data_IF_114479971327
#
_entry.id   IF_114479971327
#
_cell.length_a   1.000
_cell.length_b   1.000
_cell.length_c   1.000
_cell.angle_alpha   90.00
_cell.angle_beta   90.00
_cell.angle_gamma   90.00
#
_symmetry.space_group_name_H-M   'P 1'
#
loop_
_entity.id
_entity.type
_entity.pdbx_description
1 polymer ?
#
# COMPACT_ATOMS: atom_id res chain seq x y z
N UNK A 1 -27.54 27.15 -68.84
CA UNK A 1 -27.83 26.89 -67.82
C UNK A 1 -28.75 25.86 -67.87
N UNK A 2 -28.14 24.52 -66.99
CA UNK A 2 -28.82 23.53 -66.15
C UNK A 2 -27.65 21.94 -65.52
N UNK A 3 -26.75 22.31 -64.87
CA UNK A 3 -25.58 21.29 -64.78
C UNK A 3 -25.65 21.81 -62.84
N UNK A 4 -26.25 22.22 -62.44
CA UNK A 4 -26.16 23.14 -60.97
C UNK A 4 -27.29 22.07 -59.81
N UNK A 5 -27.96 20.60 -60.16
CA UNK A 5 -28.91 20.11 -59.50
C UNK A 5 -28.49 18.34 -59.04
N UNK A 6 -27.70 17.95 -59.71
CA UNK A 6 -27.18 16.42 -59.36
C UNK A 6 -26.03 15.69 -58.83
N UNK A 7 -25.16 17.45 -58.02
CA UNK A 7 -24.19 16.43 -57.45
C UNK A 7 -24.41 16.72 -55.59
N UNK A 8 -25.65 16.63 -55.65
CA UNK A 8 -26.30 16.47 -53.91
C UNK A 8 -26.71 15.17 -53.28
N UNK A 9 -26.75 13.98 -54.51
CA UNK A 9 -26.95 12.83 -53.75
C UNK A 9 -25.75 11.63 -53.63
N UNK A 10 -24.68 12.02 -53.81
CA UNK A 10 -23.69 11.81 -53.47
C UNK A 10 -23.04 11.23 -52.73
N UNK A 11 -22.89 12.10 -51.34
CA UNK A 11 -22.13 12.41 -50.04
C UNK A 11 -22.56 12.09 -48.61
N UNK A 12 -23.74 11.14 -49.48
CA UNK A 12 -24.37 11.01 -47.91
C UNK A 12 -24.43 9.70 -47.61
N UNK A 13 -24.06 8.92 -48.59
CA UNK A 13 -23.78 7.62 -48.16
C UNK A 13 -22.88 7.08 -48.20
N UNK A 14 -21.73 7.58 -47.41
CA UNK A 14 -20.11 6.94 -46.89
C UNK A 14 -20.13 7.57 -45.59
N UNK A 15 -20.77 7.12 -44.35
CA UNK A 15 -20.96 7.74 -43.23
C UNK A 15 -21.07 6.22 -42.50
N UNK A 16 -21.54 4.77 -42.94
CA UNK A 16 -21.03 3.59 -42.45
C UNK A 16 -20.03 3.31 -42.25
N UNK A 17 -18.88 3.98 -41.38
CA UNK A 17 -17.53 3.60 -40.62
C UNK A 17 -18.06 2.82 -39.25
N UNK A 18 -17.75 1.83 -38.94
CA UNK A 18 -18.32 1.02 -37.83
C UNK A 18 -18.37 1.89 -36.42
N UNK A 19 -19.20 1.70 -36.19
CA UNK A 19 -20.18 1.88 -34.37
C UNK A 19 -18.82 0.88 -33.91
N UNK A 20 -17.49 0.76 -33.44
CA UNK A 20 -17.35 -0.38 -32.34
C UNK A 20 -18.51 -0.80 -31.33
N UNK A 21 -18.85 -1.74 -30.76
CA UNK A 21 -19.69 -2.12 -30.28
C UNK A 21 -19.23 -1.29 -28.74
N UNK A 22 -19.65 -0.05 -28.27
CA UNK A 22 -19.25 0.43 -27.07
C UNK A 22 -19.69 -0.39 -26.09
N UNK A 23 -18.68 -0.94 -25.40
CA UNK A 23 -19.01 -2.46 -24.33
C UNK A 23 -19.82 -1.10 -22.87
N UNK A 24 -21.50 -1.29 -23.05
CA UNK A 24 -21.94 -0.87 -21.94
C UNK A 24 -21.28 -1.79 -20.78
N UNK A 25 -20.52 -0.54 -20.26
CA UNK A 25 -20.01 -1.22 -19.27
C UNK A 25 -20.77 -1.09 -17.69
N UNK A 26 -21.13 -2.76 -17.73
CA UNK A 26 -21.77 -3.14 -16.18
C UNK A 26 -21.19 -3.13 -14.97
N UNK A 27 -22.30 -2.64 -14.13
CA UNK A 27 -21.86 -2.36 -12.78
C UNK A 27 -20.83 -3.43 -12.01
N UNK A 28 -20.65 -4.90 -12.63
CA UNK A 28 -20.03 -5.55 -12.79
C UNK A 28 -18.55 -5.66 -13.33
N UNK A 29 -18.27 -5.54 -14.91
CA UNK A 29 -17.47 -5.01 -15.22
C UNK A 29 -16.14 -3.89 -14.03
N UNK A 30 -17.10 -2.47 -13.70
CA UNK A 30 -16.66 -1.71 -12.97
C UNK A 30 -16.41 -2.24 -12.10
N UNK A 31 -16.77 -2.61 -11.07
CA UNK A 31 -16.36 -3.54 -9.78
C UNK A 31 -15.03 -4.29 -9.85
N UNK A 32 -15.26 -4.88 -10.70
CA UNK A 32 -14.09 -6.23 -11.30
C UNK A 32 -12.53 -4.82 -11.59
N UNK A 33 -12.77 -3.92 -12.50
CA UNK A 33 -11.68 -2.63 -12.99
C UNK A 33 -11.46 -2.22 -11.32
N UNK A 34 -12.25 -1.50 -10.35
CA UNK A 34 -12.34 -0.68 -9.31
C UNK A 34 -11.61 -1.77 -8.24
N UNK A 35 -11.59 -3.25 -8.11
CA UNK A 35 -10.71 -4.06 -7.37
C UNK A 35 -9.45 -4.41 -7.58
N UNK A 36 -9.10 -3.96 -9.24
CA UNK A 36 -7.75 -4.15 -9.58
C UNK A 36 -7.41 -2.55 -9.22
N UNK A 37 -8.03 -1.79 -9.13
CA UNK A 37 -7.39 -0.78 -8.84
C UNK A 37 -7.28 -0.16 -7.71
N UNK A 38 -8.10 -0.59 -6.63
CA UNK A 38 -7.80 -0.95 -5.07
C UNK A 38 -6.60 -2.10 -4.54
N UNK A 39 -6.35 -2.80 -5.63
CA UNK A 39 -5.43 -4.11 -5.02
C UNK A 39 -3.93 -3.28 -5.27
N UNK A 40 -3.70 -2.83 -6.32
CA UNK A 40 -2.49 -1.84 -7.50
C UNK A 40 -2.34 -1.16 -6.47
N UNK A 41 -3.25 0.01 -5.53
CA UNK A 41 -2.88 1.25 -5.34
C UNK A 41 -2.99 1.29 -3.62
N UNK A 42 -3.42 -0.12 -2.99
CA UNK A 42 -2.93 -0.77 -1.84
C UNK A 42 -1.14 -1.59 -2.07
N UNK A 43 -1.36 -2.16 -2.82
CA UNK A 43 0.10 -2.81 -2.83
C UNK A 43 1.33 -1.90 -3.31
N UNK A 44 1.05 -0.82 -3.77
CA UNK A 44 2.27 0.68 -4.21
C UNK A 44 2.44 1.03 -2.90
N UNK A 45 1.54 1.30 -1.63
CA UNK A 45 2.32 2.19 -0.85
C UNK A 45 3.27 1.62 0.08
N UNK A 46 4.12 2.36 -0.01
CA UNK A 46 5.52 2.36 0.84
C UNK A 46 5.55 1.91 2.41
N UNK A 47 5.41 0.50 2.56
CA UNK A 47 5.75 0.09 4.10
C UNK A 47 4.26 0.33 4.70
N UNK A 48 3.29 0.28 3.99
CA UNK A 48 2.23 0.23 4.43
C UNK A 48 0.60 -0.82 3.91
N UNK A 49 1.02 -1.32 2.51
CA UNK A 49 0.68 -2.09 1.84
C UNK A 49 0.80 -3.69 2.37
N UNK A 50 0.07 -4.56 2.03
CA UNK A 50 -0.50 -5.64 2.43
C UNK A 50 0.92 -6.08 2.07
N UNK A 51 1.97 -6.97 2.97
CA UNK A 51 2.77 -8.16 2.94
C UNK A 51 2.53 -8.83 1.81
N UNK A 52 3.61 -9.08 0.90
CA UNK A 52 3.59 -10.55 0.05
C UNK A 52 3.45 -11.47 0.60
N UNK A 53 4.24 -12.07 1.57
CA UNK A 53 3.84 -12.97 2.30
C UNK A 53 2.61 -13.28 2.73
N UNK A 54 1.77 -12.43 2.93
CA UNK A 54 0.49 -12.83 3.66
C UNK A 54 -0.34 -13.15 2.74
N UNK A 55 -0.04 -12.44 0.89
CA UNK A 55 -0.52 -12.85 -0.44
C UNK A 55 -0.01 -14.36 -1.03
N UNK A 56 1.17 -14.43 -0.68
CA UNK A 56 1.60 -15.76 -0.72
C UNK A 56 1.20 -16.69 -0.27
N UNK A 57 0.72 -16.43 1.23
CA UNK A 57 -0.25 -17.69 1.89
C UNK A 57 -1.69 -18.10 1.71
N UNK A 58 -2.12 -16.82 1.33
CA UNK A 58 -3.43 -16.13 1.26
C UNK A 58 -4.43 -17.46 -0.15
N UNK A 59 -5.39 -17.77 0.80
CA UNK A 59 -6.18 -19.22 0.45
C UNK A 59 -7.35 -18.67 -0.12
N UNK A 60 -7.86 -17.14 -0.09
CA UNK A 60 -8.87 -16.51 -0.54
C UNK A 60 -8.57 -15.01 -0.77
N UNK A 61 -9.10 -14.08 -1.91
CA UNK A 61 -9.38 -12.60 -1.25
C UNK A 61 -10.55 -12.18 -1.54
N UNK A 62 -11.04 -11.43 -0.95
CA UNK A 62 -11.92 -10.76 -1.15
C UNK A 62 -12.23 -8.95 -0.98
N UNK A 63 -12.23 -8.82 -2.13
CA UNK A 63 -11.70 -6.79 -2.85
C UNK A 63 -13.24 -6.10 -2.86
N UNK A 64 -13.41 -5.38 -1.75
CA UNK A 64 -14.95 -4.49 -1.60
C UNK A 64 -14.05 -2.77 -2.45
N UNK A 65 -14.72 -2.30 -3.27
CA UNK A 65 -14.14 -1.05 -3.45
C UNK A 65 -15.23 -0.59 -2.94
N UNK A 66 -14.89 1.21 -2.83
CA UNK A 66 -15.76 2.14 -2.26
C UNK A 66 -17.25 1.48 -1.75
N UNK A 67 -16.89 0.58 -0.35
CA UNK A 67 -17.83 0.16 1.00
C UNK A 67 -18.11 1.56 1.35
N UNK A 68 -19.68 1.72 1.71
CA UNK A 68 -20.56 2.53 2.01
C UNK A 68 -20.87 2.77 3.47
N UNK A 69 -20.18 3.65 4.44
CA UNK A 69 -20.20 3.35 6.22
C UNK A 69 -21.40 4.32 6.29
N UNK A 70 -22.29 4.55 7.23
CA UNK A 70 -22.90 5.49 7.47
C UNK A 70 -23.92 5.35 8.64
N UNK A 71 -23.72 6.21 9.44
CA UNK A 71 -24.83 5.85 11.15
C UNK A 71 -24.09 6.93 11.57
N UNK A 72 -24.91 7.25 13.15
CA UNK A 72 -24.52 8.23 14.35
C UNK A 72 -24.59 6.95 15.47
N UNK A 73 -23.32 6.95 15.84
CA UNK A 73 -23.12 6.34 16.94
C UNK A 73 -23.37 4.66 16.64
N UNK A 74 -24.55 4.29 16.27
CA UNK A 74 -24.58 2.68 15.40
C UNK A 74 -24.68 3.64 13.97
N UNK A 75 -24.46 2.31 13.17
CA UNK A 75 -24.35 2.48 11.43
C UNK A 75 -24.17 1.50 10.96
N UNK A 76 -24.27 0.88 9.99
CA UNK A 76 -24.69 0.30 8.38
C UNK A 76 -23.35 0.55 7.88
N UNK A 77 -23.16 -0.71 7.39
CA UNK A 77 -21.69 -1.46 6.23
C UNK A 77 -22.85 -2.10 4.91
N UNK A 78 -22.35 -1.48 3.76
CA UNK A 78 -22.55 -1.88 2.92
C UNK A 78 -21.69 -1.84 1.45
N UNK A 79 -21.38 -2.85 0.75
CA UNK A 79 -20.32 -3.27 -0.31
C UNK A 79 -20.44 -4.08 -1.20
N UNK A 80 -20.47 -4.26 -2.94
CA UNK A 80 -20.05 -5.31 -3.53
C UNK A 80 -18.77 -5.07 -3.76
N UNK A 81 -18.30 -6.41 -4.52
CA UNK A 81 -17.38 -6.64 -4.19
C UNK A 81 -17.01 -7.73 -5.10
N UNK A 82 -15.62 -8.25 -5.14
CA UNK A 82 -15.23 -9.62 -5.66
C UNK A 82 -14.49 -10.39 -4.90
N UNK A 83 -14.55 -12.06 -4.76
CA UNK A 83 -14.13 -13.08 -4.19
C UNK A 83 -13.20 -13.65 -5.36
N UNK A 84 -12.11 -14.13 -5.19
CA UNK A 84 -11.19 -14.82 -5.48
C UNK A 84 -11.00 -16.08 -4.54
N UNK A 85 -10.32 -17.21 -5.31
CA UNK A 85 -9.97 -18.21 -4.25
C UNK A 85 -8.94 -19.11 -5.38
N UNK A 86 -7.76 -19.70 -4.18
CA UNK A 86 -6.59 -19.97 -4.28
C UNK A 86 -7.21 -21.79 -4.94
N UNK A 87 -6.74 -22.06 -5.71
CA UNK A 87 -6.66 -23.57 -5.98
C UNK A 87 -5.83 -24.72 -5.54
N UNK A 88 -6.65 -25.17 -4.19
CA UNK A 88 -5.20 -26.16 -3.84
C UNK A 88 -4.49 -26.95 -4.33
N UNK A 89 -4.97 -27.24 -5.58
CA UNK A 89 -4.31 -28.79 -6.54
C UNK A 89 -3.37 -27.75 -7.28
N UNK A 90 -3.70 -26.47 -8.03
CA UNK A 90 -2.95 -26.32 -8.68
C UNK A 90 -1.84 -24.96 -8.39
N UNK A 91 -2.32 -24.03 -7.29
CA UNK A 91 -1.66 -23.26 -6.67
C UNK A 91 -2.10 -21.65 -7.12
N UNK A 92 -2.81 -22.18 -8.80
CA UNK A 92 -3.57 -20.92 -9.25
C UNK A 92 -4.85 -19.94 -8.40
N UNK A 93 -5.33 -19.04 -9.38
CA UNK A 93 -6.41 -18.32 -8.43
C UNK A 93 -7.68 -18.62 -9.55
N UNK A 94 -8.88 -18.46 -8.75
CA UNK A 94 -10.40 -18.55 -9.42
C UNK A 94 -10.89 -17.34 -10.30
N UNK A 95 -11.46 -17.37 -11.25
CA UNK A 95 -12.06 -16.02 -11.68
C UNK A 95 -12.35 -15.56 -10.64
N UNK A 96 -12.94 -13.99 -10.75
CA UNK A 96 -13.69 -13.47 -10.03
C UNK A 96 -14.95 -13.41 -9.90
N UNK A 97 -15.23 -13.73 -8.41
CA UNK A 97 -17.07 -14.14 -8.60
C UNK A 97 -17.68 -12.95 -7.45
N UNK A 98 -18.81 -12.51 -7.93
CA UNK A 98 -19.25 -10.85 -6.98
C UNK A 98 -19.77 -11.36 -5.75
N UNK A 99 -19.66 -10.79 -5.05
CA UNK A 99 -19.89 -10.85 -3.41
C UNK A 99 -20.31 -9.45 -3.19
N UNK A 100 -21.32 -9.68 -1.96
CA UNK A 100 -21.85 -8.48 -1.36
C UNK A 100 -21.36 -8.19 0.40
N UNK A 101 -21.09 -7.39 0.71
CA UNK A 101 -20.88 -7.39 2.53
C UNK A 101 -21.72 -6.49 3.08
N UNK A 102 -22.42 -6.94 4.10
CA UNK A 102 -23.64 -6.34 4.89
C UNK A 102 -22.94 -6.01 6.40
N UNK A 103 -22.95 -5.08 7.04
CA UNK A 103 -22.29 -5.58 8.57
C UNK A 103 -22.94 -4.08 9.62
N UNK A 104 -23.12 -4.25 10.70
CA UNK A 104 -23.31 -3.53 11.46
C UNK A 104 -22.28 -2.27 12.14
N UNK A 105 -21.82 -1.11 12.45
CA UNK A 105 -20.41 -1.11 13.07
C UNK A 105 -21.37 0.20 14.35
N UNK A 106 -20.17 -0.03 14.87
CA UNK A 106 -20.35 0.80 16.23
C UNK A 106 -18.90 2.15 15.98
N UNK A 107 -19.28 3.31 16.32
CA UNK A 107 -18.39 4.70 16.57
C UNK A 107 -18.98 5.84 16.45
N UNK A 108 -18.15 6.72 17.05
CA UNK A 108 -18.23 8.20 17.23
C UNK A 108 -18.34 8.93 15.96
N UNK A 109 -18.07 8.29 14.82
CA UNK A 109 -18.32 9.22 14.10
C UNK A 109 -19.74 9.47 12.98
N UNK A 110 -19.86 10.85 13.12
CA UNK A 110 -21.55 11.18 11.85
C UNK A 110 -21.02 11.10 10.94
N UNK A 111 -21.69 10.80 9.85
CA UNK A 111 -21.52 11.01 8.31
C UNK A 111 -22.03 9.71 7.77
N UNK A 112 -21.69 9.89 5.93
CA UNK A 112 -21.18 9.04 5.00
C UNK A 112 -19.86 9.01 4.88
N UNK A 113 -19.09 7.66 4.79
CA UNK A 113 -18.54 7.47 4.13
C UNK A 113 -17.76 6.70 3.45
N UNK A 114 -17.04 6.32 2.72
CA UNK A 114 -16.65 5.55 1.29
C UNK A 114 -15.26 4.93 1.56
N UNK A 115 -14.91 3.98 1.73
CA UNK A 115 -13.78 3.25 2.32
C UNK A 115 -13.64 1.68 1.41
N UNK A 116 -12.17 1.41 0.83
CA UNK A 116 -11.88 0.21 0.22
C UNK A 116 -11.08 -0.88 1.13
N UNK A 117 -11.67 -2.06 0.93
CA UNK A 117 -11.56 -3.01 1.84
C UNK A 117 -11.20 -4.05 1.09
N UNK A 118 -10.21 -4.33 1.53
CA UNK A 118 -9.36 -6.14 1.49
C UNK A 118 -9.32 -7.23 1.95
N UNK A 119 -10.31 -8.58 2.23
CA UNK A 119 -9.93 -9.73 2.67
C UNK A 119 -9.14 -10.38 2.74
N UNK A 120 -8.14 -10.92 3.30
CA UNK A 120 -7.15 -12.17 3.07
C UNK A 120 -7.40 -12.97 3.88
N UNK A 121 -7.87 -14.18 3.26
CA UNK A 121 -8.02 -15.50 4.18
C UNK A 121 -6.91 -16.62 3.96
N UNK A 122 -6.46 -16.77 5.21
CA UNK A 122 -5.30 -17.65 5.31
C UNK A 122 -5.80 -19.00 5.56
N UNK A 123 -6.96 -20.06 5.89
CA UNK A 123 -7.19 -21.12 5.72
C UNK A 123 -8.12 -21.42 4.69
N UNK A 124 -7.98 -22.76 4.30
CA UNK A 124 -8.75 -23.19 3.36
C UNK A 124 -10.40 -23.30 3.88
N UNK A 125 -10.64 -23.50 5.42
CA UNK A 125 -11.65 -23.38 5.83
C UNK A 125 -12.48 -22.32 5.80
N UNK A 126 -11.61 -21.16 6.40
CA UNK A 126 -12.77 -19.95 5.95
C UNK A 126 -13.00 -19.75 4.34
N UNK A 127 -12.07 -19.67 3.83
CA UNK A 127 -12.47 -20.28 1.96
C UNK A 127 -14.07 -20.97 1.72
N UNK A 128 -13.52 -21.95 2.46
CA UNK A 128 -15.05 -22.78 2.18
C UNK A 128 -15.93 -22.51 2.78
N UNK A 129 -16.35 -21.95 3.90
CA UNK A 129 -17.36 -21.16 4.43
C UNK A 129 -17.99 -19.96 3.98
N UNK A 130 -17.21 -19.15 3.19
CA UNK A 130 -17.47 -17.97 2.24
C UNK A 130 -18.00 -18.59 1.06
N UNK A 131 -17.61 -19.89 -0.06
CA UNK A 131 -18.31 -20.37 -0.59
C UNK A 131 -19.62 -21.11 -0.87
N UNK A 132 -19.57 -21.36 0.38
CA UNK A 132 -21.35 -21.71 1.26
C UNK A 132 -22.74 -21.21 1.33
N UNK A 133 -22.08 -19.89 1.04
CA UNK A 133 -23.30 -19.00 0.96
C UNK A 133 -23.15 -17.90 1.84
N UNK A 134 -23.70 -17.52 3.10
CA UNK A 134 -23.27 -16.39 4.09
C UNK A 134 -22.66 -16.85 4.74
N UNK A 135 -21.31 -16.34 5.31
CA UNK A 135 -20.23 -16.05 5.72
C UNK A 135 -20.21 -14.56 6.84
N UNK A 136 -19.91 -14.92 8.29
CA UNK A 136 -20.45 -13.53 8.88
C UNK A 136 -18.76 -13.67 10.11
N UNK A 137 -17.92 -12.50 9.53
CA UNK A 137 -16.75 -12.22 10.20
C UNK A 137 -16.98 -12.03 11.76
N UNK A 138 -16.20 -12.79 12.56
CA UNK A 138 -16.27 -12.45 13.90
C UNK A 138 -16.92 -13.98 14.92
N UNK A 139 -17.79 -14.80 13.75
CA UNK A 139 -19.09 -15.83 13.82
C UNK A 139 -18.61 -16.66 13.64
N UNK A 140 -18.16 -16.80 12.27
CA UNK A 140 -18.07 -17.88 11.26
C UNK A 140 -16.39 -18.47 11.11
N UNK A 141 -15.61 -17.24 11.24
CA UNK A 141 -14.38 -16.87 11.85
C UNK A 141 -13.48 -15.91 12.12
N UNK A 142 -12.58 -16.03 12.83
CA UNK A 142 -12.06 -14.85 13.46
C UNK A 142 -11.37 -14.02 12.19
N UNK A 143 -11.86 -12.74 12.60
CA UNK A 143 -11.09 -11.55 11.98
C UNK A 143 -10.30 -10.70 12.40
N UNK A 144 -9.24 -10.27 11.99
CA UNK A 144 -8.56 -9.05 12.51
C UNK A 144 -8.02 -7.93 11.85
N UNK A 145 -7.61 -7.01 11.83
CA UNK A 145 -6.74 -5.91 11.50
C UNK A 145 -5.18 -6.75 11.05
N UNK A 146 -5.06 -6.50 9.27
CA UNK A 146 -3.49 -6.97 9.20
C UNK A 146 -2.67 -6.17 9.31
N UNK A 147 -1.20 -6.77 9.37
CA UNK A 147 0.05 -6.05 10.05
C UNK A 147 0.50 -5.39 8.29
N UNK A 148 1.00 -4.22 8.57
CA UNK A 148 1.35 -3.50 7.72
C UNK A 148 2.55 -2.80 8.27
N UNK A 149 3.58 -2.60 6.73
CA UNK A 149 5.08 -1.80 7.04
C UNK A 149 6.09 -3.57 8.05
N UNK A 150 7.33 -2.65 8.91
CA UNK A 150 7.87 -3.79 9.37
C UNK A 150 7.53 -4.47 10.34
N UNK A 151 6.32 -4.18 10.89
CA UNK A 151 5.09 -4.88 11.96
C UNK A 151 4.83 -6.41 11.18
N UNK A 152 5.09 -6.81 9.94
CA UNK A 152 4.78 -7.91 8.99
C UNK A 152 6.30 -8.86 9.61
N UNK A 153 7.66 -8.03 9.71
CA UNK A 153 8.79 -8.60 10.05
C UNK A 153 8.75 -9.11 11.16
N UNK A 154 8.92 -8.12 12.03
CA UNK A 154 9.02 -8.50 13.55
C UNK A 154 7.48 -9.16 13.99
N UNK A 155 6.74 -9.32 13.49
CA UNK A 155 5.28 -10.02 13.97
C UNK A 155 5.38 -11.44 13.54
N UNK A 156 6.37 -11.90 13.15
CA UNK A 156 6.56 -14.02 12.32
C UNK A 156 6.57 -14.34 13.84
N UNK A 157 6.95 -13.88 14.86
CA UNK A 157 6.44 -15.02 16.33
C UNK A 157 5.40 -14.12 16.96
N UNK A 158 4.64 -13.34 16.96
CA UNK A 158 3.58 -12.92 17.18
C UNK A 158 2.10 -13.56 16.36
N UNK A 159 2.40 -15.04 16.76
CA UNK A 159 1.27 -15.70 16.17
C UNK A 159 0.13 -14.71 15.35
N UNK A 160 0.36 -15.22 13.84
CA UNK A 160 -0.70 -14.36 13.32
C UNK A 160 -2.19 -15.47 12.96
N UNK A 161 -2.83 -15.82 14.32
CA UNK A 161 -3.90 -16.57 14.45
C UNK A 161 -5.08 -16.20 13.99
N UNK A 162 -5.73 -15.40 12.95
CA UNK A 162 -6.95 -14.92 12.65
C UNK A 162 -6.79 -15.61 11.32
N UNK A 163 -7.94 -15.97 10.92
CA UNK A 163 -7.84 -17.30 9.45
C UNK A 163 -8.38 -16.45 8.55
N UNK A 164 -8.76 -14.88 9.10
CA UNK A 164 -9.42 -13.75 7.99
C UNK A 164 -7.99 -12.54 8.41
N UNK A 165 -7.42 -11.57 7.66
CA UNK A 165 -7.31 -10.27 7.76
C UNK A 165 -7.87 -9.27 7.07
N UNK A 166 -8.08 -8.23 7.57
CA UNK A 166 -8.57 -6.80 6.72
C UNK A 166 -7.53 -5.59 6.59
N UNK A 167 -8.15 -5.23 5.74
CA UNK A 167 -7.23 -4.33 5.31
C UNK A 167 -7.99 -3.14 4.39
N UNK A 168 -7.98 -1.98 5.08
CA UNK A 168 -8.60 -0.86 4.38
C UNK A 168 -8.19 0.57 3.97
N UNK A 169 -8.58 1.52 3.38
CA UNK A 169 -8.30 2.28 2.77
C UNK A 169 -9.44 3.51 2.63
N UNK A 170 -9.23 4.68 3.17
CA UNK A 170 -10.02 5.62 3.31
C UNK A 170 -9.04 7.17 2.89
N UNK A 171 -9.68 7.49 1.35
CA UNK A 171 -8.58 8.74 0.97
C UNK A 171 -7.79 8.97 1.74
N UNK A 172 -6.72 8.24 1.43
CA UNK A 172 -5.20 8.41 1.99
C UNK A 172 -4.89 8.03 3.41
N UNK A 173 -6.09 7.95 4.17
CA UNK A 173 -5.64 7.32 5.31
C UNK A 173 -5.74 5.63 5.31
N UNK A 174 -4.52 4.58 6.01
CA UNK A 174 -4.77 3.25 6.34
C UNK A 174 -5.52 3.13 7.77
N UNK A 175 -6.35 2.36 8.23
CA UNK A 175 -7.12 1.89 9.20
C UNK A 175 -7.00 0.50 9.54
N UNK A 176 -6.48 -0.16 10.10
CA UNK A 176 -6.62 -1.74 10.36
C UNK A 176 -8.09 -1.35 11.69
N UNK A 177 -9.19 -2.04 10.40
CA UNK A 177 -10.64 -1.83 11.45
C UNK A 177 -10.80 -3.25 11.36
N UNK A 178 -11.88 -3.35 12.60
CA UNK A 178 -12.50 -4.48 13.09
C UNK A 178 -13.67 -4.56 12.15
N UNK A 179 -13.83 -5.65 10.86
CA UNK A 179 -14.95 -5.78 10.43
C UNK A 179 -15.91 -7.02 11.00
N UNK A 180 -15.77 -7.19 12.47
CA UNK A 180 -16.53 -8.02 13.18
C UNK A 180 -18.25 -7.27 13.27
N UNK A 181 -19.12 -8.85 13.13
CA UNK A 181 -20.59 -8.46 12.96
C UNK A 181 -20.87 -8.08 11.36
N UNK A 182 -20.45 -8.26 10.35
CA UNK A 182 -20.69 -7.90 8.93
C UNK A 182 -20.59 -9.53 8.41
N UNK A 183 -21.67 -9.52 7.38
CA UNK A 183 -21.92 -10.95 6.41
C UNK A 183 -21.58 -10.52 4.98
N UNK A 184 -20.55 -11.35 4.45
CA UNK A 184 -20.44 -11.35 2.87
C UNK A 184 -21.18 -12.67 2.35
N UNK A 185 -21.64 -12.46 1.14
CA UNK A 185 -22.58 -13.48 0.72
C UNK A 185 -22.45 -13.32 -0.95
N UNK A 186 -22.25 -14.58 -1.53
CA UNK A 186 -21.64 -14.97 -3.02
C UNK A 186 -22.84 -14.41 -3.55
N UNK A 187 -22.67 -13.61 -4.93
CA UNK A 187 -23.31 -13.41 -5.78
C UNK A 187 -23.38 -14.11 -7.23
N UNK A 188 -23.88 -15.17 -6.80
CA UNK A 188 -23.75 -16.26 -8.29
C UNK A 188 -24.70 -15.55 -9.10
N UNK A 189 -25.73 -15.15 -8.70
CA UNK A 189 -26.64 -14.42 -9.84
C UNK A 189 -25.68 -13.48 -10.63
N UNK A 190 -25.56 -12.39 -10.33
CA UNK A 190 -24.44 -11.88 -11.02
C UNK A 190 -23.12 -12.15 -11.52
N UNK A 191 -22.45 -13.23 -10.77
CA UNK A 191 -21.33 -13.83 -11.43
C UNK A 191 -22.00 -14.57 -12.30
N UNK A 192 -22.97 -15.34 -12.77
CA UNK A 192 -23.64 -16.21 -13.97
C UNK A 192 -23.58 -15.13 -14.88
N UNK A 193 -24.22 -13.78 -14.83
CA UNK A 193 -24.98 -12.94 -15.80
C UNK A 193 -23.77 -12.06 -16.66
N UNK A 194 -22.93 -11.82 -15.51
CA UNK A 194 -21.16 -11.54 -15.88
C UNK A 194 -20.35 -12.58 -16.86
N UNK A 195 -20.33 -13.39 -16.66
CA UNK A 195 -19.85 -14.68 -17.50
C UNK A 195 -20.39 -15.01 -18.16
N UNK A 196 -21.71 -14.60 -18.93
CA UNK A 196 -22.79 -14.96 -19.75
C UNK A 196 -22.50 -15.53 -21.38
N UNK A 197 -21.51 -13.98 -21.83
CA UNK A 197 -21.03 -14.08 -23.06
C UNK A 197 -19.71 -14.42 -23.05
N UNK A 198 -19.07 -14.97 -22.21
CA UNK A 198 -17.49 -15.66 -22.09
C UNK A 198 -16.76 -14.47 -20.75
N UNK A 199 -15.60 -14.98 -20.65
CA UNK A 199 -14.12 -14.15 -19.87
C UNK A 199 -13.98 -12.85 -20.19
N UNK A 200 -14.80 -11.68 -19.63
CA UNK A 200 -14.14 -10.35 -20.11
C UNK A 200 -12.50 -10.11 -19.75
N UNK A 201 -12.10 -9.07 -20.37
CA UNK A 201 -10.56 -8.92 -20.14
C UNK A 201 -9.90 -8.29 -18.88
N UNK A 202 -10.73 -7.26 -18.05
CA UNK A 202 -10.97 -7.09 -17.02
C UNK A 202 -10.66 -8.28 -15.64
N UNK A 203 -11.58 -9.55 -16.04
CA UNK A 203 -11.41 -10.46 -14.88
C UNK A 203 -10.11 -11.12 -15.21
N UNK A 204 -9.46 -11.00 -16.38
CA UNK A 204 -8.16 -12.00 -16.30
C UNK A 204 -6.77 -10.79 -15.92
N UNK A 205 -7.30 -9.59 -16.14
CA UNK A 205 -6.28 -8.34 -15.68
C UNK A 205 -6.15 -8.71 -14.02
N UNK A 206 -7.28 -8.63 -13.08
CA UNK A 206 -7.23 -8.70 -11.94
C UNK A 206 -6.78 -10.41 -11.63
N UNK A 207 -7.05 -11.22 -11.97
CA UNK A 207 -6.00 -12.55 -11.87
C UNK A 207 -4.56 -12.37 -11.80
N UNK A 208 -4.60 -11.68 -13.17
CA UNK A 208 -2.73 -11.07 -13.52
C UNK A 208 -2.03 -10.57 -11.75
N UNK A 209 -2.89 -9.79 -11.62
CA UNK A 209 -2.68 -8.46 -10.54
C UNK A 209 -2.23 -9.25 -9.32
N UNK A 210 -3.59 -10.44 -8.70
CA UNK A 210 -3.53 -11.40 -7.54
C UNK A 210 -2.26 -12.15 -8.28
N UNK A 211 -1.94 -12.61 -9.06
CA UNK A 211 -0.66 -13.53 -8.98
C UNK A 211 0.55 -12.77 -9.18
N UNK A 212 0.90 -11.38 -9.52
CA UNK A 212 1.62 -10.87 -10.07
C UNK A 212 2.55 -10.25 -8.09
N UNK A 213 1.02 -10.57 -7.29
CA UNK A 213 1.72 -10.17 -6.30
C UNK A 213 1.36 -11.15 -5.32
N UNK A 214 0.79 -12.07 -5.28
CA UNK A 214 1.01 -13.56 -4.70
C UNK A 214 2.07 -14.19 -4.97
N UNK A 215 2.98 -14.11 -6.05
CA UNK A 215 4.01 -15.04 -6.48
C UNK A 215 5.06 -15.26 -5.01
N UNK A 216 5.76 -16.08 -4.57
CA UNK A 216 6.63 -16.37 -4.07
C UNK A 216 7.79 -15.47 -4.37
N UNK A 217 8.03 -15.09 -3.13
CA UNK A 217 9.07 -13.94 -3.47
C UNK A 217 10.10 -14.63 -2.79
N UNK A 218 11.04 -15.39 -4.22
CA UNK A 218 11.78 -16.13 -4.20
C UNK A 218 13.43 -15.86 -3.32
N UNK A 219 13.50 -16.02 -1.82
CA UNK A 219 14.45 -15.72 -1.38
C UNK A 219 15.43 -16.50 -1.60
N UNK A 220 16.77 -15.92 -2.45
CA UNK A 220 17.69 -16.85 -3.18
C UNK A 220 18.55 -17.04 -1.73
N UNK A 221 18.86 -18.09 -0.79
CA UNK A 221 19.46 -18.44 -0.09
C UNK A 221 21.41 -18.08 -0.56
N UNK A 222 21.83 -17.43 0.29
CA UNK A 222 23.53 -17.13 -0.23
C UNK A 222 23.91 -18.64 0.21
N UNK A 223 24.65 -18.99 -0.90
CA UNK A 223 25.67 -19.89 -0.73
C UNK A 223 25.71 -21.10 -1.81
N UNK A 224 26.32 -20.30 -3.00
CA UNK A 224 27.00 -21.40 -3.96
C UNK A 224 27.24 -20.20 -5.18
N UNK A 225 27.42 -19.30 -5.30
CA UNK A 225 27.91 -18.59 -6.80
C UNK A 225 29.72 -18.47 -7.28
N UNK A 226 29.82 -18.88 -8.22
CA UNK A 226 31.14 -18.36 -8.93
C UNK A 226 30.23 -17.61 -10.02
N UNK A 227 30.31 -16.25 -10.17
CA UNK A 227 30.21 -14.84 -10.97
C UNK A 227 29.37 -14.45 -12.21
N UNK A 228 28.68 -14.40 -11.57
CA UNK A 228 27.82 -13.32 -12.39
C UNK A 228 27.00 -12.15 -11.64
N UNK A 229 27.58 -11.23 -11.66
CA UNK A 229 27.07 -9.94 -10.92
C UNK A 229 25.74 -9.60 -11.11
N UNK A 230 24.70 -9.06 -10.10
CA UNK A 230 23.66 -8.45 -10.20
C UNK A 230 24.18 -6.77 -9.81
N UNK A 231 23.73 -5.75 -11.13
CA UNK A 231 24.51 -4.98 -11.18
C UNK A 231 23.38 -3.46 -10.40
N UNK A 232 24.81 -3.26 -9.50
CA UNK A 232 24.43 -1.68 -8.54
C UNK A 232 23.19 -1.31 -7.60
N UNK A 233 21.70 -1.30 -8.50
CA UNK A 233 20.81 -0.55 -8.21
C UNK A 233 20.23 -0.69 -6.64
N UNK A 234 19.86 -2.46 -6.87
CA UNK A 234 19.10 -3.30 -5.52
C UNK A 234 20.08 -3.07 -4.01
N UNK A 235 21.52 -3.60 -4.32
CA UNK A 235 22.40 -2.88 -3.31
C UNK A 235 22.45 -1.36 -2.72
N UNK A 236 22.28 -0.47 -3.84
CA UNK A 236 22.59 0.81 -3.75
C UNK A 236 21.12 1.71 -2.78
N UNK A 237 19.94 1.16 -3.22
CA UNK A 237 18.86 1.55 -2.11
C UNK A 237 18.63 0.37 -0.96
N UNK A 238 19.24 -0.72 -0.79
CA UNK A 238 19.21 -1.30 0.27
C UNK A 238 20.80 -1.21 1.21
N UNK A 239 21.66 -0.51 1.14
CA UNK A 239 22.82 0.35 1.18
C UNK A 239 22.25 2.02 1.93
N UNK A 240 21.68 2.68 0.78
CA UNK A 240 21.27 3.93 1.44
C UNK A 240 20.11 4.12 2.84
N UNK A 241 19.46 2.80 2.62
CA UNK A 241 18.21 3.04 3.90
C UNK A 241 18.89 2.40 5.41
N UNK A 242 20.03 1.43 4.91
CA UNK A 242 20.49 1.17 5.93
C UNK A 242 21.56 2.38 6.39
N UNK A 243 22.23 3.14 5.49
CA UNK A 243 23.07 4.14 5.88
C UNK A 243 22.12 5.11 6.78
N UNK A 244 20.70 5.99 6.34
CA UNK A 244 19.86 6.26 7.01
C UNK A 244 19.79 6.14 7.98
N UNK A 245 19.35 4.49 7.88
CA UNK A 245 19.30 3.92 9.83
C UNK A 245 20.16 3.76 10.63
N UNK A 246 21.27 3.95 10.17
CA UNK A 246 22.64 4.07 10.90
C UNK A 246 23.06 5.38 11.65
N UNK A 247 22.56 6.49 10.51
CA UNK A 247 22.62 8.06 10.33
C UNK A 247 22.05 8.26 11.86
N UNK A 248 20.90 7.81 11.66
CA UNK A 248 19.54 7.92 12.76
C UNK A 248 20.14 7.25 14.10
N UNK A 249 20.51 6.08 14.13
CA UNK A 249 21.56 5.86 15.30
C UNK A 249 22.41 6.75 15.75
N UNK A 250 23.46 6.99 15.47
CA UNK A 250 24.56 8.05 15.25
C UNK A 250 24.49 9.57 15.75
N UNK A 251 23.30 9.63 15.34
CA UNK A 251 22.41 11.36 15.68
C UNK A 251 21.90 10.68 17.00
N UNK A 252 20.89 9.99 17.12
CA UNK A 252 20.78 9.31 18.08
C UNK A 252 21.36 9.63 20.11
N UNK A 253 22.62 8.86 19.48
CA UNK A 253 23.59 8.60 20.58
C UNK A 253 24.43 9.07 20.83
N UNK A 254 24.95 10.29 19.56
CA UNK A 254 25.70 11.73 19.94
C UNK A 254 24.36 12.37 20.55
N UNK A 255 23.34 12.92 20.41
CA UNK A 255 22.80 13.71 20.93
C UNK A 255 22.06 13.01 22.44
N UNK A 256 22.60 11.82 22.80
CA UNK A 256 22.00 11.60 24.07
C UNK A 256 23.94 11.78 24.99
N UNK A 257 24.72 11.93 24.60
CA UNK A 257 26.54 12.09 24.44
C UNK A 257 26.25 13.33 25.43
N UNK A 258 25.53 14.47 24.39
CA UNK A 258 25.70 15.74 24.43
C UNK A 258 24.81 16.62 25.34
N UNK A 259 23.83 15.84 25.51
CA UNK A 259 22.76 15.72 26.28
C UNK A 259 22.99 15.23 27.86
N UNK A 260 24.10 14.81 28.44
CA UNK A 260 24.40 13.95 29.51
C UNK A 260 25.35 15.19 30.40
N UNK A 261 25.48 16.16 29.21
CA UNK A 261 27.25 17.20 30.22
C UNK A 261 26.05 18.60 29.69
N UNK A 262 24.55 18.80 29.71
CA UNK A 262 24.05 20.03 29.18
C UNK A 262 22.66 20.12 30.24
N UNK A 263 22.67 21.20 30.84
CA UNK A 263 21.39 21.41 31.69
C UNK A 263 20.23 21.34 30.97
N UNK A 264 19.32 21.60 31.32
CA UNK A 264 17.54 21.29 31.08
C UNK A 264 17.65 22.42 30.17
N UNK A 265 17.89 23.94 30.24
CA UNK A 265 17.39 25.15 29.35
C UNK A 265 18.21 24.56 28.10
N UNK A 266 19.73 24.12 28.27
CA UNK A 266 20.46 23.93 27.09
C UNK A 266 19.78 22.37 26.05
N UNK A 267 19.24 21.29 27.06
CA UNK A 267 18.96 20.35 26.81
C UNK A 267 17.96 20.87 25.55
N UNK A 268 16.50 21.26 26.17
CA UNK A 268 15.45 21.69 25.60
C UNK A 268 15.71 23.13 24.05
N UNK A 269 16.89 23.97 24.09
CA UNK A 269 17.43 24.27 23.23
C UNK A 269 18.34 23.56 21.97
N UNK A 270 18.59 22.96 22.27
CA UNK A 270 19.36 22.28 21.32
C UNK A 270 18.66 20.47 21.02
N UNK A 271 17.62 20.88 21.42
CA UNK A 271 16.71 19.54 21.29
C UNK A 271 16.40 19.52 19.76
N UNK A 272 16.57 17.88 19.56
CA UNK A 272 15.85 17.46 18.03
C UNK A 272 14.57 16.52 18.16
N UNK A 273 14.22 16.66 16.84
CA UNK A 273 12.83 16.42 16.49
C UNK A 273 12.90 14.81 17.41
N UNK A 274 11.47 14.40 18.00
CA UNK A 274 11.29 12.97 18.84
C UNK A 274 11.37 12.30 17.70
N UNK A 275 11.75 12.28 16.61
CA UNK A 275 11.51 11.30 15.43
C UNK A 275 12.77 10.74 15.62
N UNK A 276 14.03 11.34 16.18
CA UNK A 276 15.74 11.00 15.98
C UNK A 276 15.65 9.99 17.03
N UNK A 277 14.86 9.97 17.89
CA UNK A 277 15.32 8.93 19.07
C UNK A 277 13.80 7.84 18.57
N UNK A 278 13.22 7.48 17.54
CA UNK A 278 12.33 6.53 17.34
C UNK A 278 12.70 6.07 15.76
N UNK A 279 12.75 4.59 16.07
CA UNK A 279 13.60 3.60 15.00
C UNK A 279 12.37 3.28 14.34
N UNK A 280 12.93 3.48 12.62
CA UNK A 280 11.89 3.50 11.56
C UNK A 280 10.92 4.94 11.75
N UNK A 281 10.75 5.62 12.20
CA UNK A 281 10.14 6.90 12.05
C UNK A 281 11.03 8.37 11.60
N UNK A 282 11.10 8.76 10.46
CA UNK A 282 11.66 9.79 9.65
C UNK A 282 11.35 11.14 10.54
N UNK A 283 12.46 11.54 10.65
CA UNK A 283 11.62 13.30 10.91
C UNK A 283 11.31 14.47 9.54
N UNK A 284 10.21 15.30 9.75
CA UNK A 284 10.49 16.01 8.22
C UNK A 284 12.03 16.99 8.00
N UNK A 285 12.09 17.09 6.65
CA UNK A 285 13.29 17.78 6.24
C UNK A 285 13.14 19.28 7.35
N UNK A 286 12.43 19.83 7.54
CA UNK A 286 12.14 20.84 7.93
C UNK A 286 12.32 21.17 9.31
N UNK A 287 11.90 20.29 10.08
CA UNK A 287 12.36 19.64 11.40
C UNK A 287 13.89 19.70 12.09
N UNK A 288 14.02 19.27 11.12
CA UNK A 288 15.75 18.88 11.17
C UNK A 288 16.43 19.75 10.91
N UNK A 289 15.96 21.24 9.86
CA UNK A 289 16.95 21.98 9.55
C UNK A 289 16.67 22.85 10.49
N UNK A 290 15.71 23.16 11.27
CA UNK A 290 15.50 24.00 12.05
C UNK A 290 16.25 23.39 13.60
N UNK A 291 16.49 21.91 13.85
CA UNK A 291 17.00 21.95 15.03
C UNK A 291 18.61 22.17 14.36
N UNK A 292 19.68 21.89 13.45
CA UNK A 292 20.60 22.48 12.89
C UNK A 292 20.83 23.38 13.30
N UNK A 293 19.99 24.28 12.54
CA UNK A 293 20.31 26.07 12.88
C UNK A 293 20.57 26.63 14.15
N UNK A 294 19.86 25.81 15.16
CA UNK A 294 20.07 26.49 16.19
C UNK A 294 21.58 25.95 16.90
N UNK A 295 22.11 24.89 16.37
CA UNK A 295 23.28 24.40 16.58
C UNK A 295 24.47 25.41 16.17
N UNK A 296 23.99 25.74 14.72
CA UNK A 296 24.50 26.85 13.98
C UNK A 296 24.79 28.07 14.32
N UNK A 297 23.44 28.70 15.05
CA UNK A 297 23.56 29.81 15.90
C UNK A 297 24.58 29.72 17.10
N UNK A 298 24.99 28.63 17.56
CA UNK A 298 25.74 28.33 18.75
C UNK A 298 27.29 28.53 18.40
N UNK A 299 27.32 28.03 17.53
CA UNK A 299 29.20 28.20 16.53
C UNK A 299 29.56 29.23 15.95
N UNK A 300 28.14 30.10 15.50
CA UNK A 300 28.75 31.64 15.18
C UNK A 300 28.90 32.51 16.54
N UNK A 301 28.24 32.23 17.74
CA UNK A 301 28.12 33.02 18.65
C UNK A 301 29.92 32.89 19.86
N UNK A 302 31.03 33.76 19.68
CA UNK A 302 32.22 33.36 20.03
C UNK A 302 32.15 33.40 21.75
N UNK A 303 30.56 33.80 22.01
CA UNK A 303 30.69 33.66 23.73
C UNK A 303 30.21 31.93 24.19
N UNK A 304 29.52 31.01 23.13
CA UNK A 304 29.95 29.93 23.08
C UNK A 304 31.04 28.88 22.45
N UNK A 305 31.96 29.51 22.74
CA UNK A 305 32.97 28.72 22.06
C UNK A 305 33.45 27.54 22.63
N UNK A 306 33.27 27.74 23.84
CA UNK A 306 33.82 26.44 25.09
C UNK A 306 32.68 25.07 24.68
N UNK A 307 31.31 25.74 24.36
CA UNK A 307 30.69 24.42 23.96
C UNK A 307 30.36 24.21 22.68
N UNK A 308 30.55 24.62 21.44
CA UNK A 308 31.19 24.10 20.20
C UNK A 308 32.17 23.72 20.02
N UNK A 309 33.29 24.42 20.95
CA UNK A 309 34.72 23.21 20.62
C UNK A 309 34.69 22.14 20.94
N UNK A 310 33.95 21.57 22.00
CA UNK A 310 33.76 20.24 22.47
C UNK A 310 33.46 19.14 21.57
N UNK A 311 34.34 17.80 21.76
CA UNK A 311 34.23 16.50 21.25
C UNK A 311 32.52 16.36 20.67
N UNK A 312 32.22 16.15 21.66
CA UNK A 312 30.75 15.47 21.88
C UNK A 312 29.42 16.62 20.69
N UNK A 313 29.41 17.72 20.97
CA UNK A 313 28.81 18.97 20.05
C UNK A 313 29.16 18.64 18.50
N UNK A 314 30.72 18.89 18.44
CA UNK A 314 31.16 18.76 16.95
C UNK A 314 30.70 17.69 16.08
N UNK A 315 30.93 16.59 16.88
CA UNK A 315 30.40 14.71 16.62
C UNK A 315 28.90 15.07 16.36
N UNK A 316 27.83 15.67 17.33
CA UNK A 316 26.67 15.36 17.13
C UNK A 316 26.41 16.87 15.80
N UNK A 317 26.57 17.93 15.61
CA UNK A 317 26.58 18.50 14.69
C UNK A 317 26.89 17.88 13.44
N UNK A 318 27.86 17.52 12.94
CA UNK A 318 28.68 16.83 11.94
C UNK A 318 28.10 14.96 11.38
N UNK A 319 27.30 14.32 12.47
CA UNK A 319 25.87 13.34 11.94
C UNK A 319 24.80 14.35 11.68
N UNK A 320 24.51 15.06 12.46
CA UNK A 320 23.42 15.53 12.14
C UNK A 320 23.00 16.31 10.73
N UNK A 321 24.16 16.58 10.25
CA UNK A 321 24.30 17.20 8.80
C UNK A 321 24.32 16.07 7.82
N UNK A 322 24.99 15.28 8.13
CA UNK A 322 25.40 13.84 7.53
C UNK A 322 23.92 13.60 7.01
N UNK A 323 23.10 13.47 8.14
CA UNK A 323 21.42 13.10 8.25
C UNK A 323 20.38 14.09 7.31
N UNK A 324 20.63 15.52 7.23
CA UNK A 324 19.90 15.90 6.95
C UNK A 324 19.88 15.86 5.59
N UNK A 325 21.42 16.08 5.12
CA UNK A 325 22.06 15.88 3.65
C UNK A 325 21.57 14.52 3.03
N UNK A 326 21.43 13.27 3.80
CA UNK A 326 20.95 12.37 3.26
C UNK A 326 19.07 12.62 2.81
N UNK A 327 18.53 12.99 3.80
CA UNK A 327 16.94 12.89 3.56
C UNK A 327 16.92 13.52 2.68
N UNK A 328 17.51 14.99 2.28
CA UNK A 328 17.43 15.92 1.08
C UNK A 328 17.86 15.31 -0.37
N UNK A 329 18.20 13.90 -0.46
CA UNK A 329 18.89 13.58 -1.80
C UNK A 329 17.95 13.24 -2.23
N UNK A 330 17.24 13.24 -3.83
CA UNK A 330 16.31 12.83 -4.34
C UNK A 330 16.48 11.40 -5.14
N UNK A 331 15.80 10.69 -4.54
CA UNK A 331 16.17 8.93 -5.23
C UNK A 331 15.98 9.28 -6.97
N UNK A 332 17.36 9.00 -7.04
CA UNK A 332 17.48 9.12 -8.80
C UNK A 332 17.00 8.06 -9.55
N UNK A 333 15.73 8.70 -10.24
CA UNK A 333 15.04 7.69 -10.88
C UNK A 333 15.99 7.47 -12.10
N UNK A 334 17.01 6.29 -12.16
CA UNK A 334 17.53 5.69 -13.27
C UNK A 334 16.50 5.42 -13.93
N UNK A 335 15.24 6.36 -15.01
CA UNK A 335 14.48 5.47 -15.68
C UNK A 335 15.06 4.76 -17.02
N UNK A 336 14.88 3.92 -17.59
CA UNK A 336 15.32 3.62 -18.73
C UNK A 336 14.92 4.26 -19.79
N UNK A 337 15.97 4.96 -19.77
CA UNK A 337 16.41 5.38 -21.66
C UNK A 337 16.11 4.21 -22.77
N UNK A 338 14.76 3.65 -23.18
CA UNK A 338 15.14 2.87 -24.35
C UNK A 338 14.85 3.82 -25.76
N UNK A 339 15.75 3.25 -26.66
CA UNK A 339 15.89 3.70 -28.13
C UNK A 339 14.01 3.57 -28.77
N UNK A 340 14.09 4.50 -29.74
CA UNK A 340 12.65 4.32 -30.39
C UNK A 340 12.46 3.00 -30.73
N UNK A 341 11.15 2.41 -30.86
CA UNK A 341 11.05 1.20 -31.47
C UNK A 341 11.36 1.39 -33.02
N UNK A 342 11.35 -0.42 -34.15
CA UNK A 342 11.98 0.60 -35.15
C UNK A 342 10.67 0.18 -35.79
N UNK A 343 11.04 0.93 -37.04
CA UNK A 343 9.72 1.36 -38.11
C UNK A 343 9.30 -0.19 -38.76
#
# INVERSE_FOLDING_TARGET
>A
MHYLKLTTAAICMAVLFGAAPAHAQTIESQTVVQATGVLNEIMQIPAKGIPHSMLADAQGLVIIPNMIKGGFVVGVRHGNGVAMVRDAATGGWTAPQFVSMTGGSVGWQVGVQSTDVILVFRTQKSVQGLLQGKFTLGVDAAAAAGPVGRQASAGTDLELKSEIYSYNRSRGLFIGASLDGSALQMNNAATRAYYAAGVPPEANELVATVLKYSAPQTVVAPGMVVEQQPTAATETLGQASAHLNQLQAETAAASQRLGAVLDENWRRYLGLPPEVYTPGRQPSPQALEASLENFRRVMANPQYAQLSQRADFRALVAVLEQYAAALSQPVVDNALQLPPPPM
#
